data_IF_843319099339
#
_entry.id   IF_843319099339
#
_cell.length_a   1.000
_cell.length_b   1.000
_cell.length_c   1.000
_cell.angle_alpha   90.00
_cell.angle_beta   90.00
_cell.angle_gamma   90.00
#
_symmetry.space_group_name_H-M   'P 1'
#
loop_
_entity.id
_entity.type
_entity.pdbx_description
1 polymer ?
#
# COMPACT_ATOMS: atom_id res chain seq x y z
N UNK A 1 13.01 8.70 -11.11
CA UNK A 1 12.63 10.16 -11.07
C UNK A 1 11.61 10.49 -11.68
N UNK A 2 10.92 11.56 -11.06
CA UNK A 2 9.36 12.08 -11.76
C UNK A 2 10.19 12.78 -13.76
N UNK A 3 9.08 12.42 -14.60
CA UNK A 3 9.59 12.91 -15.80
C UNK A 3 9.72 14.72 -15.96
N UNK A 4 8.71 15.19 -14.84
CA UNK A 4 8.79 16.73 -14.43
C UNK A 4 10.29 17.10 -13.42
N UNK A 5 11.05 16.14 -12.74
CA UNK A 5 12.43 16.25 -12.03
C UNK A 5 13.10 17.10 -13.21
N UNK A 6 13.98 18.37 -12.43
CA UNK A 6 15.07 18.50 -13.21
C UNK A 6 16.27 17.53 -13.05
N UNK A 7 16.52 16.83 -12.35
CA UNK A 7 17.35 15.53 -11.97
C UNK A 7 16.42 14.35 -12.94
N UNK A 8 15.81 14.33 -13.66
CA UNK A 8 15.20 13.15 -14.72
C UNK A 8 16.63 12.82 -15.46
N UNK A 9 16.58 11.24 -15.56
CA UNK A 9 17.46 10.18 -16.23
C UNK A 9 18.74 9.89 -15.25
N UNK A 10 18.67 10.74 -14.14
CA UNK A 10 20.01 10.56 -12.90
C UNK A 10 19.48 9.15 -12.57
N UNK A 11 20.95 8.15 -12.12
CA UNK A 11 20.38 6.92 -11.58
C UNK A 11 21.24 6.65 -10.38
N UNK A 12 20.53 5.88 -9.54
CA UNK A 12 21.47 6.11 -7.63
C UNK A 12 21.67 4.57 -8.15
N UNK A 13 22.74 4.62 -7.03
CA UNK A 13 22.82 2.82 -6.51
C UNK A 13 23.54 3.09 -5.05
N UNK A 14 22.66 2.61 -4.06
CA UNK A 14 22.91 2.59 -2.41
C UNK A 14 23.01 0.77 -1.73
N UNK A 15 24.04 0.72 -1.32
CA UNK A 15 24.25 -0.29 -0.31
C UNK A 15 24.86 0.09 0.98
N UNK A 16 25.05 -0.85 1.49
CA UNK A 16 25.82 -1.61 2.95
C UNK A 16 27.36 -1.36 2.32
N UNK A 17 28.50 -0.71 2.95
CA UNK A 17 29.60 -0.72 2.52
C UNK A 17 30.74 -1.89 3.35
N UNK A 18 30.23 -3.51 2.59
CA UNK A 18 30.74 -4.08 3.38
C UNK A 18 32.47 -4.42 3.34
N UNK A 19 33.47 -4.10 4.51
CA UNK A 19 34.97 -4.28 3.91
C UNK A 19 34.97 -2.99 3.27
N UNK A 20 34.75 -2.31 2.64
CA UNK A 20 34.79 -1.06 2.56
C UNK A 20 35.38 0.29 3.26
N UNK A 21 36.16 1.57 3.49
CA UNK A 21 36.36 2.16 4.37
C UNK A 21 35.19 2.73 5.14
N UNK A 22 34.08 2.52 4.58
CA UNK A 22 32.74 3.10 5.42
C UNK A 22 32.46 1.72 5.95
N UNK A 23 32.91 0.85 6.21
CA UNK A 23 32.56 -0.71 6.83
C UNK A 23 31.02 -0.19 7.62
N UNK A 24 30.05 -1.31 7.29
CA UNK A 24 28.87 -1.20 7.99
C UNK A 24 27.78 0.06 8.16
N UNK A 25 28.25 1.17 6.80
CA UNK A 25 27.62 2.36 6.70
C UNK A 25 26.54 1.84 5.57
N UNK A 26 25.63 3.08 4.75
CA UNK A 26 25.36 3.25 3.94
C UNK A 26 25.64 4.29 3.16
N UNK A 27 26.28 3.83 1.69
CA UNK A 27 26.76 4.76 1.28
C UNK A 27 26.00 4.67 -0.18
N UNK A 28 25.92 5.66 -0.98
CA UNK A 28 25.48 5.76 -2.23
C UNK A 28 26.72 6.42 -3.70
N UNK A 29 26.11 5.84 -4.61
CA UNK A 29 26.66 6.81 -5.55
C UNK A 29 25.54 7.24 -7.07
N UNK A 30 25.96 8.17 -7.68
CA UNK A 30 24.94 8.24 -9.01
C UNK A 30 26.11 8.42 -10.25
N UNK A 31 24.59 8.18 -11.08
CA UNK A 31 25.30 9.09 -12.57
C UNK A 31 24.20 9.83 -12.74
N UNK A 32 25.16 10.58 -13.65
CA UNK A 32 24.03 11.71 -14.01
C UNK A 32 23.98 11.71 -15.80
N UNK A 33 24.26 10.55 -16.47
CA UNK A 33 24.83 10.42 -17.98
C UNK A 33 24.57 9.05 -18.45
N UNK A 34 23.58 8.82 -17.95
CA UNK A 34 22.97 7.48 -18.67
C UNK A 34 23.68 6.12 -17.86
N UNK A 35 24.06 6.01 -17.14
CA UNK A 35 25.37 5.16 -16.28
C UNK A 35 26.63 4.82 -16.70
N UNK A 36 27.06 5.83 -18.03
CA UNK A 36 27.99 6.21 -18.38
C UNK A 36 29.48 5.95 -17.34
N UNK A 37 29.06 7.24 -16.55
CA UNK A 37 30.18 7.46 -15.21
C UNK A 37 29.36 7.19 -13.93
N UNK A 38 29.95 7.36 -12.84
CA UNK A 38 29.40 7.53 -11.68
C UNK A 38 30.29 7.48 -10.56
N UNK A 39 29.98 8.62 -9.28
CA UNK A 39 30.10 9.58 -8.10
C UNK A 39 31.14 8.68 -7.80
N UNK A 40 32.07 9.21 -7.24
CA UNK A 40 33.06 8.48 -5.83
C UNK A 40 31.69 7.74 -5.33
N UNK A 41 31.47 7.13 -4.29
CA UNK A 41 30.55 6.67 -2.85
C UNK A 41 30.56 7.75 -2.26
N UNK A 42 29.71 8.00 -1.44
CA UNK A 42 29.31 9.12 -0.76
C UNK A 42 28.80 8.50 0.63
N UNK A 43 29.38 8.47 1.45
CA UNK A 43 28.67 7.64 2.85
C UNK A 43 27.56 8.76 3.36
N UNK A 44 26.15 8.12 3.78
CA UNK A 44 25.37 9.01 3.90
C UNK A 44 24.59 8.28 5.53
N UNK A 45 24.80 7.37 6.48
CA UNK A 45 24.56 7.08 7.22
C UNK A 45 24.89 7.83 8.68
N UNK A 46 26.19 8.58 8.48
CA UNK A 46 27.10 8.87 9.94
C UNK A 46 26.49 9.69 10.94
N UNK A 47 25.84 10.42 10.55
CA UNK A 47 24.39 11.04 11.77
C UNK A 47 23.38 10.30 12.10
N UNK A 48 23.23 9.05 12.15
CA UNK A 48 22.23 8.11 13.08
C UNK A 48 23.41 7.38 14.32
N UNK A 49 24.42 7.59 14.23
CA UNK A 49 25.36 6.49 14.99
C UNK A 49 24.70 5.20 15.16
N UNK A 50 24.85 4.04 14.17
CA UNK A 50 24.53 3.23 14.56
C UNK A 50 25.91 2.37 15.50
N UNK A 51 25.27 1.74 16.31
CA UNK A 51 25.52 0.50 17.86
C UNK A 51 26.29 -0.15 16.93
N UNK A 52 26.14 -0.89 15.77
CA UNK A 52 26.83 -1.86 14.76
C UNK A 52 27.34 -1.43 13.34
N UNK A 53 25.88 -1.80 12.50
CA UNK A 53 25.86 -1.27 11.78
C UNK A 53 24.31 -0.85 10.91
N UNK A 54 24.64 -0.24 9.74
CA UNK A 54 22.85 -0.27 8.60
C UNK A 54 23.43 -0.68 7.39
N UNK A 55 22.26 -1.48 7.75
CA UNK A 55 21.69 -2.46 6.35
C UNK A 55 20.35 -2.49 5.54
N UNK A 56 20.00 -2.88 4.35
CA UNK A 56 18.77 -3.20 3.68
C UNK A 56 18.28 -1.71 3.52
N UNK A 57 19.01 -1.21 2.46
CA UNK A 57 18.91 0.22 2.02
C UNK A 57 18.06 0.31 0.89
N UNK A 58 16.79 1.25 0.42
CA UNK A 58 15.66 1.33 0.09
C UNK A 58 16.04 2.17 -0.39
N UNK A 59 15.86 3.03 -1.88
CA UNK A 59 16.10 4.68 -2.42
C UNK A 59 14.68 4.57 -3.26
N UNK A 60 14.12 5.88 -3.01
CA UNK A 60 12.87 6.33 -3.88
C UNK A 60 12.80 7.93 -4.55
N UNK A 61 12.71 8.04 -5.41
CA UNK A 61 12.60 9.60 -5.55
C UNK A 61 11.39 10.43 -5.49
N UNK A 62 11.27 11.49 -5.29
CA UNK A 62 10.24 12.17 -5.16
C UNK A 62 9.56 13.32 -6.29
N UNK A 63 8.83 13.90 -6.32
CA UNK A 63 8.37 14.53 -7.44
C UNK A 63 9.04 15.59 -7.89
N UNK A 64 9.69 16.34 -6.94
CA UNK A 64 10.71 17.56 -7.52
C UNK A 64 12.04 16.72 -8.10
N UNK A 65 12.29 15.39 -7.84
CA UNK A 65 13.56 14.90 -7.90
C UNK A 65 14.26 14.97 -6.80
N UNK A 66 13.89 14.99 -5.87
CA UNK A 66 14.50 14.36 -4.03
C UNK A 66 15.00 13.15 -4.40
N UNK A 67 15.91 12.83 -3.35
CA UNK A 67 16.00 11.17 -3.28
C UNK A 67 15.88 11.01 -1.89
N UNK A 68 15.05 9.97 -1.67
CA UNK A 68 15.02 9.26 -0.59
C UNK A 68 15.67 8.30 -0.29
N UNK A 69 16.07 7.78 0.88
CA UNK A 69 17.07 6.87 1.61
C UNK A 69 16.43 6.04 2.83
N UNK A 70 16.14 5.10 3.15
CA UNK A 70 16.25 4.47 4.15
C UNK A 70 16.67 2.93 4.42
N UNK A 71 16.95 2.36 5.76
CA UNK A 71 17.49 1.62 6.19
C UNK A 71 17.32 0.87 7.40
N UNK A 72 17.72 -0.05 7.97
CA UNK A 72 17.48 -0.25 9.12
C UNK A 72 18.44 -0.24 9.68
N UNK A 73 18.62 0.35 11.21
CA UNK A 73 19.70 -0.16 11.98
C UNK A 73 19.67 -0.75 12.97
N UNK A 74 21.16 -1.42 13.02
CA UNK A 74 21.56 -2.66 14.39
C UNK A 74 22.47 -1.76 15.59
N UNK A 75 22.06 -1.34 16.52
CA UNK A 75 22.35 -1.12 17.59
C UNK A 75 23.76 -1.80 18.30
N UNK A 76 23.02 -3.37 18.01
CA UNK A 76 24.39 -4.51 18.26
C UNK A 76 24.48 -5.35 17.04
N UNK A 77 25.06 -6.52 16.95
CA UNK A 77 25.06 -7.64 16.05
C UNK A 77 25.98 -8.90 16.55
N UNK A 78 25.61 -9.98 16.97
CA UNK A 78 23.89 -10.35 16.28
C UNK A 78 22.64 -10.00 17.35
N UNK A 79 22.05 -8.92 16.38
CA UNK A 79 20.60 -8.93 17.21
C UNK A 79 19.55 -9.03 15.93
N UNK A 80 18.69 -8.44 16.33
CA UNK A 80 17.33 -7.26 15.38
C UNK A 80 17.58 -6.69 15.49
N UNK A 81 17.00 -5.82 13.96
CA UNK A 81 17.11 -4.39 14.07
C UNK A 81 16.36 -3.25 14.88
N UNK A 82 16.78 -2.43 15.18
CA UNK A 82 16.30 -1.66 16.34
C UNK A 82 15.30 -0.32 16.29
N UNK A 83 16.21 0.07 14.96
CA UNK A 83 15.53 1.42 14.21
C UNK A 83 15.56 1.71 12.80
N UNK A 84 15.04 2.64 12.21
CA UNK A 84 14.96 2.51 11.31
C UNK A 84 15.32 4.09 10.82
N UNK A 85 16.01 4.04 10.02
CA UNK A 85 17.56 5.45 9.24
C UNK A 85 16.75 5.93 7.97
N UNK A 86 17.28 7.41 7.88
CA UNK A 86 16.36 7.99 6.52
C UNK A 86 17.17 8.93 6.73
N UNK A 87 17.63 9.44 4.92
CA UNK A 87 18.09 10.84 4.66
C UNK A 87 17.45 11.16 3.39
N UNK A 88 17.68 12.08 3.16
CA UNK A 88 17.05 13.04 1.97
C UNK A 88 17.85 13.94 0.96
N UNK A 89 17.84 14.04 -0.02
CA UNK A 89 18.91 14.78 -0.67
C UNK A 89 18.10 15.69 -1.43
N UNK A 90 17.97 17.07 -1.78
CA UNK A 90 17.19 18.36 -2.82
C UNK A 90 17.54 18.34 -3.79
N UNK A 91 18.67 18.00 -4.02
CA UNK A 91 19.48 18.39 -5.12
C UNK A 91 20.40 17.13 -6.25
N UNK A 92 19.40 16.08 -6.44
CA UNK A 92 19.68 15.17 -7.44
C UNK A 92 20.58 14.20 -6.99
N UNK A 93 20.79 14.01 -5.46
CA UNK A 93 21.97 12.98 -4.79
C UNK A 93 23.12 13.75 -5.02
N UNK A 94 23.20 15.06 -5.04
CA UNK A 94 24.61 15.30 -4.85
C UNK A 94 24.82 15.80 -3.40
N UNK A 95 24.20 16.24 -2.59
CA UNK A 95 24.71 16.14 -0.74
C UNK A 95 23.54 15.76 0.02
N UNK A 96 23.02 15.03 1.01
CA UNK A 96 22.20 14.71 2.12
C UNK A 96 22.36 15.32 3.17
N UNK A 97 21.28 15.84 3.37
CA UNK A 97 20.82 16.14 4.61
C UNK A 97 21.36 15.20 5.99
N UNK A 98 21.39 15.87 7.21
CA UNK A 98 22.31 14.97 8.04
C UNK A 98 21.07 13.60 8.30
N UNK A 99 21.38 12.11 8.14
CA UNK A 99 20.63 11.22 8.57
C UNK A 99 20.30 11.23 9.75
N UNK A 100 18.98 10.88 10.22
CA UNK A 100 17.98 10.89 11.47
C UNK A 100 17.75 9.24 11.69
N UNK A 101 16.97 9.03 12.68
CA UNK A 101 16.53 7.76 13.42
C UNK A 101 14.76 8.29 13.09
N UNK A 102 14.65 7.64 12.35
CA UNK A 102 12.84 8.04 12.15
C UNK A 102 11.67 7.08 12.50
N UNK A 103 12.22 6.49 13.20
CA UNK A 103 11.77 5.36 13.94
C UNK A 103 12.68 4.85 15.09
N UNK A 104 12.50 4.95 16.48
CA UNK A 104 13.72 4.07 17.45
C UNK A 104 12.73 3.08 18.06
N UNK A 105 13.10 1.93 18.86
CA UNK A 105 12.26 1.19 19.68
C UNK A 105 11.71 0.03 18.71
N UNK A 106 12.11 -0.22 17.57
CA UNK A 106 11.73 -1.58 17.01
C UNK A 106 12.18 -2.66 17.18
N UNK A 107 11.74 -3.70 16.97
CA UNK A 107 12.04 -4.65 17.10
C UNK A 107 11.99 -5.74 16.11
N UNK A 108 13.01 -5.74 14.82
CA UNK A 108 12.41 -6.56 13.65
C UNK A 108 13.01 -7.73 13.78
N UNK A 109 13.56 -8.71 13.23
CA UNK A 109 13.22 -10.38 12.97
C UNK A 109 14.43 -10.98 12.52
N UNK A 110 15.47 -10.66 12.17
CA UNK A 110 16.86 -10.89 11.72
C UNK A 110 17.29 -11.82 12.56
N UNK A 111 17.59 -11.87 13.71
CA UNK A 111 17.80 -12.57 15.07
C UNK A 111 16.83 -13.74 15.50
N UNK A 112 15.55 -13.05 15.78
CA UNK A 112 14.37 -13.81 16.16
C UNK A 112 13.68 -14.29 15.43
N UNK A 113 13.68 -14.64 13.91
CA UNK A 113 13.43 -14.75 13.08
C UNK A 113 11.80 -15.67 12.96
N UNK A 114 11.53 -16.50 11.72
CA UNK A 114 10.31 -16.50 11.92
C UNK A 114 10.09 -18.31 12.67
N UNK A 115 9.29 -19.12 12.12
CA UNK A 115 8.97 -20.67 11.82
C UNK A 115 9.41 -21.05 11.27
N UNK A 116 9.61 -20.46 9.64
CA UNK A 116 9.64 -20.51 8.54
C UNK A 116 11.21 -20.86 8.68
N UNK A 117 11.90 -21.84 7.50
CA UNK A 117 12.95 -22.42 7.64
C UNK A 117 13.79 -21.62 6.50
N UNK A 118 13.67 -20.50 6.34
CA UNK A 118 14.53 -19.60 5.92
C UNK A 118 15.22 -18.31 6.64
N UNK A 119 16.39 -17.62 5.41
CA UNK A 119 16.67 -16.44 6.90
C UNK A 119 15.96 -15.44 6.49
N UNK A 120 15.72 -14.30 7.28
CA UNK A 120 14.53 -13.36 7.40
C UNK A 120 15.29 -11.67 7.55
N UNK A 121 14.66 -10.89 7.27
CA UNK A 121 15.53 -9.71 8.15
C UNK A 121 13.81 -8.77 7.88
N UNK A 122 14.16 -7.70 8.69
CA UNK A 122 13.41 -6.81 8.89
C UNK A 122 14.06 -5.25 8.07
N UNK A 123 14.10 -5.32 6.66
CA UNK A 123 14.60 -4.23 6.27
C UNK A 123 13.78 -3.15 5.66
N UNK A 124 13.85 -1.96 5.90
CA UNK A 124 12.81 -0.99 5.45
C UNK A 124 12.69 -0.98 3.92
N UNK A 125 11.07 -1.03 3.69
CA UNK A 125 10.80 -0.65 2.09
C UNK A 125 9.60 0.42 1.97
N UNK A 126 10.34 1.37 0.93
CA UNK A 126 9.51 2.61 0.57
C UNK A 126 8.79 2.80 -0.95
N UNK A 127 7.80 3.33 -0.68
CA UNK A 127 7.65 4.00 -1.88
C UNK A 127 6.98 5.67 -1.72
N UNK A 128 7.05 6.34 -2.99
CA UNK A 128 6.38 7.62 -2.22
C UNK A 128 5.50 7.92 -3.79
N UNK A 129 4.36 8.64 -3.46
CA UNK A 129 3.32 9.38 -4.27
C UNK A 129 3.78 10.26 -4.96
N UNK A 130 3.47 10.04 -6.41
CA UNK A 130 3.93 10.48 -7.22
C UNK A 130 2.53 10.49 -8.23
N UNK A 131 1.33 10.29 -7.93
CA UNK A 131 -0.09 10.57 -8.79
C UNK A 131 -0.17 11.79 -8.90
N UNK A 132 0.32 12.94 -8.71
CA UNK A 132 -0.08 13.80 -9.31
C UNK A 132 -1.70 14.54 -8.26
N UNK A 133 -1.75 13.60 -7.18
CA UNK A 133 -3.06 13.68 -6.53
C UNK A 133 -3.03 14.58 -5.45
N UNK A 134 -3.62 14.44 -3.81
CA UNK A 134 -3.95 15.24 -3.31
C UNK A 134 -2.66 14.76 -2.07
N UNK A 135 -2.24 13.92 -2.23
CA UNK A 135 -1.19 13.09 -1.36
C UNK A 135 0.78 12.87 -2.11
N UNK A 136 0.55 13.52 -3.53
CA UNK A 136 1.31 13.86 -4.18
C UNK A 136 2.99 14.17 -3.09
N UNK A 137 3.63 13.46 -3.60
CA UNK A 137 4.84 13.42 -2.32
C UNK A 137 5.32 13.05 -1.08
N UNK A 138 3.93 12.16 -0.39
CA UNK A 138 4.25 11.39 0.66
C UNK A 138 4.63 10.44 0.65
N UNK A 139 5.76 10.02 1.83
CA UNK A 139 6.05 9.28 1.79
C UNK A 139 5.85 7.70 2.50
N UNK A 140 5.71 6.35 2.24
CA UNK A 140 5.27 5.50 2.78
C UNK A 140 6.37 4.56 2.85
N UNK A 141 6.84 4.54 4.38
CA UNK A 141 7.53 3.10 4.64
C UNK A 141 7.26 1.98 5.37
N UNK A 142 7.37 0.66 4.88
CA UNK A 142 6.67 -0.54 5.59
C UNK A 142 8.04 -1.23 6.33
N UNK A 143 8.00 -2.07 7.51
CA UNK A 143 8.49 -3.05 7.64
C UNK A 143 8.25 -3.60 8.55
N UNK A 144 8.71 -5.63 8.95
CA UNK A 144 8.45 -6.20 9.36
C UNK A 144 8.34 -6.02 11.34
N UNK A 145 7.72 -6.34 12.26
CA UNK A 145 8.02 -6.11 13.96
C UNK A 145 7.68 -7.33 14.52
N UNK A 146 8.02 -7.62 15.52
CA UNK A 146 8.14 -8.89 16.92
C UNK A 146 7.46 -7.79 17.72
N UNK A 147 5.79 -7.74 17.52
CA UNK A 147 4.60 -7.46 18.43
C UNK A 147 4.52 -5.74 17.89
N UNK A 148 3.66 -5.31 18.33
CA UNK A 148 3.65 -3.60 18.41
C UNK A 148 5.10 -2.72 18.49
N UNK A 149 5.45 -2.08 17.69
CA UNK A 149 6.41 -1.12 17.64
C UNK A 149 6.07 -0.30 19.00
N UNK A 150 7.57 0.13 19.64
CA UNK A 150 7.64 0.59 20.87
C UNK A 150 7.39 -0.29 21.86
N UNK A 151 6.79 -1.22 21.83
CA UNK A 151 6.27 -2.39 23.05
C UNK A 151 7.45 -3.26 22.73
N UNK A 152 7.18 -4.34 21.39
CA UNK A 152 8.32 -4.92 21.12
C UNK A 152 8.15 -6.39 22.18
N UNK A 153 6.84 -6.89 22.09
CA UNK A 153 6.38 -7.79 23.29
C UNK A 153 5.12 -9.03 22.50
N UNK A 154 5.04 -10.08 22.59
CA UNK A 154 3.59 -10.60 21.85
C UNK A 154 4.09 -12.00 21.35
N UNK A 155 3.42 -12.93 20.71
CA UNK A 155 3.57 -13.86 19.74
C UNK A 155 3.71 -13.77 18.08
N UNK A 156 3.18 -12.65 17.86
CA UNK A 156 2.73 -12.08 16.45
C UNK A 156 3.93 -12.02 15.87
N UNK A 157 4.29 -12.08 14.66
CA UNK A 157 4.88 -10.79 13.35
C UNK A 157 4.23 -9.96 12.92
N UNK A 158 4.09 -8.56 12.13
CA UNK A 158 3.48 -8.17 11.82
C UNK A 158 3.94 -7.19 11.04
N UNK A 159 3.61 -6.72 10.12
CA UNK A 159 4.05 -5.48 8.82
C UNK A 159 3.31 -4.31 9.42
N UNK A 160 4.33 -3.19 9.57
CA UNK A 160 3.74 -1.86 9.83
C UNK A 160 4.30 -0.53 8.41
N UNK A 161 3.45 0.66 9.09
CA UNK A 161 3.80 1.49 8.00
C UNK A 161 4.05 2.47 8.67
N UNK A 162 5.09 3.21 8.24
CA UNK A 162 4.69 5.07 8.58
C UNK A 162 4.79 5.59 7.48
N UNK A 163 4.09 7.29 7.50
CA UNK A 163 4.28 7.93 6.48
C UNK A 163 4.67 9.21 6.97
N UNK A 164 5.78 9.88 6.18
CA UNK A 164 5.32 11.53 5.99
C UNK A 164 5.04 12.41 4.85
N UNK A 165 4.11 13.58 5.37
CA UNK A 165 3.76 14.52 4.59
C UNK A 165 4.38 15.87 4.53
N UNK A 166 5.42 15.81 4.84
CA UNK A 166 6.67 16.72 4.91
C UNK A 166 8.02 16.61 4.00
N UNK A 167 7.75 15.49 3.29
CA UNK A 167 9.29 15.58 2.44
C UNK A 167 10.41 14.94 3.62
N UNK A 168 9.63 14.07 5.07
CA UNK A 168 10.61 13.25 5.49
C UNK A 168 10.96 14.14 7.33
N UNK A 169 10.61 15.19 7.30
CA UNK A 169 10.76 15.90 8.45
C UNK A 169 9.83 15.19 9.68
N UNK A 170 8.85 14.69 9.14
CA UNK A 170 7.91 13.99 10.96
C UNK A 170 7.27 13.00 9.89
N UNK A 171 6.73 11.88 10.67
CA UNK A 171 6.70 10.40 10.59
C UNK A 171 5.01 10.53 11.37
N UNK A 172 4.41 9.88 11.09
CA UNK A 172 3.27 9.33 11.64
C UNK A 172 3.63 8.19 12.62
N UNK A 173 2.69 8.12 13.95
CA UNK A 173 3.02 7.07 14.52
C UNK A 173 2.63 5.28 13.42
N UNK A 174 2.60 4.37 14.14
CA UNK A 174 3.04 3.00 13.00
C UNK A 174 1.85 2.59 12.93
N UNK A 175 1.21 2.08 11.53
CA UNK A 175 -0.27 1.73 11.58
C UNK A 175 0.31 0.22 11.58
N UNK A 176 -0.72 -0.76 11.69
CA UNK A 176 -0.27 -2.12 11.02
C UNK A 176 -0.86 -2.66 9.78
N UNK A 177 -0.69 -3.53 9.00
CA UNK A 177 -1.00 -3.53 7.87
C UNK A 177 -2.00 -4.82 7.51
N UNK A 178 -1.77 -6.01 8.52
CA UNK A 178 -2.29 -7.23 8.15
C UNK A 178 -3.34 -6.54 9.00
N UNK A 179 -4.54 -7.70 8.63
CA UNK A 179 -6.27 -7.26 9.08
C UNK A 179 -6.66 -8.41 9.93
N UNK A 180 -5.14 -9.37 10.19
CA UNK A 180 -6.56 -10.72 11.19
C UNK A 180 -5.82 -10.61 12.71
N UNK A 181 -6.98 -10.95 13.39
CA UNK A 181 -7.00 -10.40 14.95
C UNK A 181 -5.84 -10.81 15.46
N UNK A 182 -5.45 -9.55 16.64
CA UNK A 182 -4.01 -9.58 17.13
C UNK A 182 -3.76 -10.40 18.00
N UNK A 183 -3.03 -11.30 18.41
CA UNK A 183 -2.33 -12.38 19.55
C UNK A 183 -2.48 -13.72 19.22
N UNK A 184 -2.34 -14.01 17.97
CA UNK A 184 -2.99 -14.97 17.54
C UNK A 184 -1.65 -15.99 17.05
N UNK A 185 -0.04 -15.17 17.68
CA UNK A 185 1.00 -15.94 17.06
C UNK A 185 1.45 -16.35 15.70
N UNK A 186 0.91 -15.21 14.68
CA UNK A 186 0.53 -15.45 13.18
C UNK A 186 1.71 -14.62 12.65
N UNK A 187 2.25 -14.96 11.55
CA UNK A 187 4.18 -14.16 11.03
C UNK A 187 3.34 -13.54 9.75
N UNK A 188 3.55 -13.00 9.76
CA UNK A 188 3.69 -11.65 8.59
C UNK A 188 5.08 -11.05 8.29
N UNK A 189 5.37 -11.17 7.07
CA UNK A 189 6.90 -11.13 7.11
C UNK A 189 7.28 -10.59 5.16
N UNK A 190 8.38 -9.82 5.55
CA UNK A 190 8.94 -9.48 3.85
C UNK A 190 8.35 -8.66 3.24
N UNK A 191 7.73 -7.46 3.63
CA UNK A 191 6.77 -6.58 3.20
C UNK A 191 7.36 -5.89 1.85
N UNK A 192 6.82 -5.76 0.84
CA UNK A 192 7.63 -5.12 0.16
C UNK A 192 5.88 -4.03 -0.56
N UNK A 193 6.07 -2.71 -0.84
CA UNK A 193 5.14 -1.67 -1.29
C UNK A 193 5.38 -0.71 -2.12
N UNK A 194 3.99 -0.92 -3.19
CA UNK A 194 4.12 0.25 -4.43
C UNK A 194 3.25 1.43 -4.05
N UNK A 195 3.06 2.68 -4.80
CA UNK A 195 2.59 3.70 -4.93
C UNK A 195 2.26 3.69 -5.98
N UNK A 196 0.64 3.75 -6.59
CA UNK A 196 0.51 3.46 -8.06
C UNK A 196 0.57 5.07 -8.02
N UNK A 197 1.74 5.23 -9.34
CA UNK A 197 1.77 6.77 -9.95
C UNK A 197 0.33 7.53 -10.68
N UNK A 198 -0.77 7.08 -11.21
CA UNK A 198 -1.77 7.55 -11.37
C UNK A 198 -3.01 7.83 -10.60
N UNK A 199 -2.89 6.37 -9.73
CA UNK A 199 -4.25 6.77 -8.92
C UNK A 199 -3.80 7.03 -7.23
N UNK A 200 -2.82 6.82 -6.87
CA UNK A 200 -2.08 7.03 -5.16
C UNK A 200 -2.55 6.50 -4.19
N UNK A 201 -2.90 5.09 -4.84
CA UNK A 201 -3.18 3.55 -4.11
C UNK A 201 -2.01 3.13 -3.88
N UNK A 202 -1.74 2.63 -2.88
CA UNK A 202 -0.86 1.59 -2.14
C UNK A 202 -1.12 0.55 -2.11
N UNK A 203 -0.46 -0.63 -2.45
CA UNK A 203 -0.49 -2.21 -2.52
C UNK A 203 0.52 -2.77 -1.65
N UNK A 204 0.76 -3.41 -0.46
CA UNK A 204 1.75 -4.25 0.34
C UNK A 204 1.39 -5.63 0.19
N UNK A 205 2.49 -6.68 -0.59
CA UNK A 205 2.66 -7.82 -0.46
C UNK A 205 3.47 -8.07 0.65
N UNK A 206 2.79 -9.70 1.46
CA UNK A 206 3.89 -10.10 2.36
C UNK A 206 3.73 -11.87 2.13
N UNK A 207 4.63 -12.55 2.53
CA UNK A 207 4.38 -13.80 3.39
C UNK A 207 3.33 -14.05 4.28
N UNK A 208 2.62 -14.50 4.86
CA UNK A 208 1.16 -15.00 5.84
C UNK A 208 1.31 -16.46 6.26
N UNK A 209 1.55 -16.57 6.90
CA UNK A 209 0.73 -17.94 7.97
C UNK A 209 -0.87 -17.92 8.59
N UNK A 210 -1.04 -17.21 8.62
CA UNK A 210 -2.71 -17.32 9.06
C UNK A 210 -4.01 -18.19 8.92
N UNK A 211 -3.74 -18.88 7.68
CA UNK A 211 -4.73 -19.55 7.47
C UNK A 211 -3.73 -20.77 7.37
N UNK A 212 -2.41 -21.15 7.47
CA UNK A 212 -1.69 -22.31 7.57
C UNK A 212 -1.16 -23.15 8.49
N UNK A 213 -0.13 -23.77 8.87
CA UNK A 213 0.63 -24.27 9.90
C UNK A 213 1.92 -23.66 10.08
N UNK A 214 2.43 -23.37 11.33
CA UNK A 214 3.80 -22.38 11.21
C UNK A 214 4.78 -22.58 10.10
N UNK A 215 5.19 -24.02 9.59
CA UNK A 215 6.02 -24.22 8.88
C UNK A 215 5.76 -23.59 7.35
N UNK A 216 4.71 -23.57 6.92
CA UNK A 216 4.15 -22.76 5.31
C UNK A 216 3.42 -21.16 5.81
N UNK A 217 3.82 -20.60 4.66
CA UNK A 217 2.92 -19.71 4.35
C UNK A 217 2.23 -19.66 2.86
N UNK A 218 1.45 -18.29 2.87
CA UNK A 218 1.00 -17.86 1.67
C UNK A 218 1.05 -16.80 1.59
N UNK A 219 0.46 -16.28 0.35
CA UNK A 219 0.78 -14.46 0.08
C UNK A 219 -0.08 -13.84 -0.38
N UNK A 220 0.16 -12.67 0.83
CA UNK A 220 -1.06 -11.94 0.67
C UNK A 220 -0.99 -10.78 -0.15
N UNK A 221 -1.71 -9.60 -0.33
CA UNK A 221 -1.79 -8.49 -0.46
C UNK A 221 -2.63 -7.42 0.41
N UNK A 222 -2.65 -6.51 0.64
CA UNK A 222 -2.91 -5.33 1.53
C UNK A 222 -3.10 -4.11 0.67
N UNK A 223 -4.41 -3.40 0.20
CA UNK A 223 -4.53 -1.95 -0.42
C UNK A 223 -5.02 -1.71 0.44
N UNK A 224 -4.69 0.40 -0.02
CA UNK A 224 -4.90 1.23 0.35
C UNK A 224 -5.61 2.54 -0.10
N UNK A 225 -6.17 2.93 0.23
CA UNK A 225 -7.04 4.36 -0.79
C UNK A 225 -7.06 5.71 -0.03
N UNK A 226 -6.62 5.69 1.04
CA UNK A 226 -6.51 7.01 2.23
C UNK A 226 -5.66 7.17 2.29
N UNK A 227 -4.06 6.76 1.96
CA UNK A 227 -3.07 6.78 1.93
C UNK A 227 -2.73 6.11 3.27
N UNK A 228 -2.86 5.00 3.61
CA UNK A 228 -2.63 3.87 4.35
C UNK A 228 -2.85 4.39 6.55
N UNK A 229 -4.01 4.70 6.15
CA UNK A 229 -4.63 4.84 7.58
C UNK A 229 -6.05 3.91 7.34
N UNK A 230 -6.29 3.44 6.17
CA UNK A 230 -6.92 1.89 6.50
C UNK A 230 -6.96 1.50 4.95
N UNK A 231 -6.54 -0.12 5.78
CA UNK A 231 -6.24 -1.06 4.74
C UNK A 231 -7.31 -2.18 4.70
N UNK A 232 -6.82 -2.94 3.36
CA UNK A 232 -7.76 -4.57 3.25
C UNK A 232 -7.00 -5.03 2.81
N UNK A 233 -7.31 -6.60 3.15
CA UNK A 233 -5.57 -7.35 2.72
C UNK A 233 -6.78 -8.93 2.07
N UNK A 234 -6.17 -9.68 0.92
CA UNK A 234 -6.07 -10.80 0.96
C UNK A 234 -5.64 -11.64 -0.08
N UNK A 235 -5.86 -12.88 0.11
CA UNK A 235 -4.77 -13.73 -0.37
C UNK A 235 -4.48 -13.63 -2.30
N UNK A 236 -3.52 -13.71 -2.43
CA UNK A 236 -2.81 -13.75 -3.89
C UNK A 236 -2.45 -14.97 -4.05
N UNK A 237 -2.13 -16.23 -3.08
CA UNK A 237 -1.43 -17.25 -3.94
C UNK A 237 -2.60 -17.97 -3.84
N UNK A 238 -2.50 -19.17 -5.36
CA UNK A 238 -3.60 -20.19 -5.32
C UNK A 238 -3.25 -21.73 -4.34
N UNK A 239 -1.81 -21.43 -4.20
CA UNK A 239 -1.66 -22.09 -2.55
C UNK A 239 -0.23 -22.06 -1.72
N UNK A 240 -0.50 -22.85 -0.64
CA UNK A 240 0.51 -22.46 0.24
C UNK A 240 1.79 -23.33 -0.08
N UNK A 241 2.96 -22.88 0.39
CA UNK A 241 4.15 -23.53 0.10
C UNK A 241 5.09 -24.03 1.46
N UNK A 242 5.87 -24.38 1.76
CA UNK A 242 7.12 -24.74 2.65
C UNK A 242 8.15 -24.25 2.30
N UNK A 243 9.02 -23.02 2.87
CA UNK A 243 10.24 -22.31 2.41
C UNK A 243 11.15 -23.60 3.11
N UNK A 244 12.06 -23.38 2.15
CA UNK A 244 13.30 -23.99 2.31
C UNK A 244 14.91 -23.32 1.48
N UNK A 245 15.81 -23.69 2.32
CA UNK A 245 17.13 -22.85 1.70
C UNK A 245 17.28 -23.30 0.77
N UNK A 246 17.61 -22.60 -0.41
CA UNK A 246 18.44 -23.17 -1.75
C UNK A 246 19.84 -23.95 -1.81
N UNK A 247 19.74 -25.60 -1.96
CA UNK A 247 21.34 -26.22 -1.76
C UNK A 247 22.00 -25.24 -2.63
N UNK A 248 23.65 -25.67 -2.02
CA UNK A 248 24.06 -24.90 -2.51
C UNK A 248 24.51 -22.93 -2.89
N UNK A 249 23.37 -22.30 -1.66
CA UNK A 249 24.02 -20.81 -1.56
C UNK A 249 24.32 -20.80 -0.08
N UNK A 250 24.11 -19.42 0.38
CA UNK A 250 24.86 -19.53 1.47
C UNK A 250 23.17 -19.68 2.93
N UNK A 251 23.70 -20.19 3.46
CA UNK A 251 22.67 -20.46 4.80
C UNK A 251 21.28 -19.78 4.78
N UNK A 252 20.47 -20.41 4.73
CA UNK A 252 18.93 -20.04 5.19
C UNK A 252 18.42 -19.03 3.21
N UNK A 253 19.05 -18.89 2.55
CA UNK A 253 18.84 -17.92 1.51
C UNK A 253 17.50 -18.81 0.54
N UNK A 254 16.14 -18.06 0.66
CA UNK A 254 15.41 -18.68 0.21
C UNK A 254 14.68 -18.08 -1.87
N UNK A 255 15.39 -16.99 -1.70
CA UNK A 255 14.59 -15.78 -2.64
C UNK A 255 14.16 -14.66 -1.84
N UNK A 256 14.83 -14.07 -1.19
CA UNK A 256 14.62 -13.05 0.00
C UNK A 256 14.53 -11.88 -0.74
N UNK A 257 13.38 -11.29 -0.24
CA UNK A 257 12.65 -10.32 -0.83
C UNK A 257 11.19 -10.23 -1.49
N UNK A 258 10.40 -10.15 -1.68
CA UNK A 258 9.00 -9.60 -2.64
C UNK A 258 9.27 -8.66 -3.49
N UNK A 259 8.35 -8.84 -4.23
CA UNK A 259 8.62 -7.23 -5.13
C UNK A 259 6.48 -7.08 -5.69
N UNK A 260 6.23 -5.72 -5.78
CA UNK A 260 4.86 -5.16 -6.01
C UNK A 260 5.11 -4.14 -6.75
N UNK A 261 4.73 -3.65 -8.02
CA UNK A 261 4.70 -2.86 -8.77
C UNK A 261 3.05 -2.39 -9.15
N UNK A 262 2.82 -1.44 -9.17
CA UNK A 262 0.91 -0.62 -9.43
C UNK A 262 1.20 0.18 -10.39
N UNK A 263 -0.05 0.32 -11.39
CA UNK A 263 0.12 1.70 -12.06
C UNK A 263 -1.24 1.55 -13.19
N UNK A 264 -2.26 2.56 -13.06
CA UNK A 264 -3.68 2.98 -13.12
C UNK A 264 -4.36 1.42 -12.54
N UNK A 265 -4.40 1.40 -11.32
CA UNK A 265 -5.06 -0.08 -10.49
C UNK A 265 -4.55 -1.56 -11.10
N UNK A 266 -3.69 -1.64 -11.81
CA UNK A 266 -3.08 -2.64 -12.03
C UNK A 266 -1.67 -3.03 -11.57
N UNK A 267 -2.17 -3.96 -9.99
CA UNK A 267 -0.50 -4.16 -10.03
C UNK A 267 -0.29 -5.77 -9.94
N UNK A 268 1.22 -5.91 -9.66
CA UNK A 268 1.92 -6.77 -10.54
C UNK A 268 2.59 -7.61 -8.88
N UNK A 269 2.11 -8.24 -7.84
CA UNK A 269 3.01 -8.72 -6.68
C UNK A 269 3.75 -9.68 -7.22
N UNK A 270 5.03 -10.14 -6.85
CA UNK A 270 5.79 -11.25 -7.48
C UNK A 270 6.12 -11.70 -6.28
N UNK A 271 6.70 -12.81 -6.32
CA UNK A 271 7.02 -13.50 -4.83
C UNK A 271 7.82 -15.12 -5.29
N UNK A 272 9.04 -15.62 -3.89
CA UNK A 272 9.52 -16.68 -4.35
C UNK A 272 8.62 -18.00 -4.03
N UNK A 273 8.29 -18.82 -4.55
CA UNK A 273 8.08 -19.86 -4.03
C UNK A 273 8.59 -21.04 -4.49
N UNK A 274 8.78 -22.26 -3.52
CA UNK A 274 9.01 -23.67 -3.84
C UNK A 274 7.83 -25.02 -4.16
N UNK A 275 7.15 -24.60 -4.68
CA UNK A 275 6.25 -25.91 -4.72
C UNK A 275 6.37 -26.57 -5.41
N UNK A 276 7.32 -26.52 -6.87
CA UNK A 276 7.81 -27.75 -7.87
C UNK A 276 8.66 -28.17 -7.12
N UNK A 277 9.28 -27.88 -6.07
CA UNK A 277 10.57 -28.53 -5.62
C UNK A 277 11.82 -27.58 -6.27
N UNK A 278 11.50 -25.76 -6.49
CA UNK A 278 13.12 -25.26 -6.95
C UNK A 278 12.30 -24.05 -6.54
N UNK A 279 12.90 -22.92 -5.57
CA UNK A 279 12.82 -21.70 -5.73
C UNK A 279 12.53 -20.99 -7.23
N UNK A 280 11.15 -20.27 -7.83
CA UNK A 280 10.35 -20.07 -8.44
C UNK A 280 10.39 -18.63 -8.65
N UNK A 281 10.26 -17.38 -9.11
CA UNK A 281 9.16 -16.39 -9.40
C UNK A 281 7.97 -16.64 -9.50
N UNK A 282 7.04 -16.19 -8.98
CA UNK A 282 5.71 -16.84 -9.70
C UNK A 282 4.77 -15.00 -9.48
N UNK A 283 3.77 -14.56 -9.84
CA UNK A 283 3.14 -13.92 -10.11
C UNK A 283 1.68 -13.77 -10.40
N UNK A 284 0.94 -12.77 -9.55
CA UNK A 284 -0.33 -13.13 -9.65
C UNK A 284 -1.08 -11.72 -9.76
N UNK A 285 -1.64 -11.14 -10.97
CA UNK A 285 -1.78 -9.81 -11.17
C UNK A 285 -2.85 -9.08 -11.13
N UNK A 286 -3.55 -8.49 -10.52
CA UNK A 286 -4.98 -8.07 -10.19
C UNK A 286 -5.43 -6.45 -10.26
N UNK A 287 -6.50 -6.43 -10.21
CA UNK A 287 -7.11 -4.81 -10.38
C UNK A 287 -7.27 -4.36 -9.47
N UNK A 288 -6.92 -3.20 -8.93
CA UNK A 288 -7.37 -2.55 -7.98
C UNK A 288 -7.53 -1.12 -8.52
N UNK A 289 -9.00 -0.59 -8.17
CA UNK A 289 -9.75 0.30 -8.90
C UNK A 289 -10.64 0.49 -7.94
N UNK A 290 -10.88 1.99 -6.91
CA UNK A 290 -11.99 2.29 -6.45
C UNK A 290 -13.50 1.90 -7.08
N UNK A 291 -13.98 1.36 -6.46
CA UNK A 291 -15.43 0.92 -7.01
C UNK A 291 -16.02 2.01 -7.73
N UNK A 292 -15.95 1.74 -8.95
CA UNK A 292 -16.69 2.71 -10.46
C UNK A 292 -18.01 2.01 -10.44
N UNK A 293 -18.58 2.91 -10.07
CA UNK A 293 -20.73 2.51 -9.44
C UNK A 293 -21.24 3.51 -10.34
N UNK A 294 -21.64 3.00 -11.59
CA UNK A 294 -22.81 3.42 -12.56
C UNK A 294 -24.04 3.49 -11.95
N UNK A 295 -24.84 4.73 -11.73
CA UNK A 295 -26.02 4.25 -11.43
C UNK A 295 -26.54 4.93 -12.51
N UNK A 296 -27.70 4.50 -12.77
CA UNK A 296 -28.78 4.84 -13.62
C UNK A 296 -30.09 4.79 -13.30
N UNK A 297 -30.89 5.89 -13.45
CA UNK A 297 -32.40 5.41 -12.63
C UNK A 297 -32.80 5.27 -14.15
N UNK A 298 -34.00 4.66 -14.32
CA UNK A 298 -34.89 3.92 -15.23
C UNK A 298 -36.31 4.21 -15.32
N UNK A 299 -37.54 4.61 -16.32
CA UNK A 299 -38.67 3.97 -15.84
C UNK A 299 -38.80 2.54 -16.55
N UNK A 300 -39.91 2.04 -16.51
CA UNK A 300 -40.28 0.72 -16.76
C UNK A 300 -40.11 0.22 -17.95
N UNK A 301 -39.65 1.32 -18.76
CA UNK A 301 -39.52 0.60 -19.87
C UNK A 301 -38.52 0.75 -20.63
N UNK A 302 -37.38 1.23 -19.43
CA UNK A 302 -36.16 1.01 -19.51
C UNK A 302 -35.14 2.33 -20.30
N UNK A 303 -35.92 3.77 -20.04
CA UNK A 303 -35.27 4.72 -20.38
C UNK A 303 -34.97 5.59 -19.22
N UNK A 304 -33.94 5.84 -19.55
CA UNK A 304 -32.90 6.52 -18.48
C UNK A 304 -33.45 7.83 -17.99
N UNK A 305 -33.67 8.88 -16.75
CA UNK A 305 -34.59 9.73 -16.41
C UNK A 305 -33.98 10.37 -15.40
N UNK A 306 -33.96 11.64 -15.50
CA UNK A 306 -33.75 12.86 -14.67
C UNK A 306 -32.53 12.48 -13.71
N UNK A 307 -31.70 12.96 -13.04
CA UNK A 307 -30.78 13.27 -12.53
C UNK A 307 -30.51 11.85 -10.92
N UNK A 308 -29.46 12.19 -10.58
CA UNK A 308 -28.43 11.50 -9.05
C UNK A 308 -27.57 12.18 -8.98
N UNK A 309 -27.32 12.16 -7.36
CA UNK A 309 -26.42 12.74 -6.69
C UNK A 309 -26.13 12.36 -5.32
N UNK A 310 -25.20 12.69 -5.04
CA UNK A 310 -24.31 12.18 -3.61
C UNK A 310 -25.08 13.32 -2.38
N UNK A 311 -25.93 11.91 -1.37
CA UNK A 311 -26.50 12.34 -0.36
C UNK A 311 -25.15 12.76 0.78
N UNK A 312 -24.76 13.95 1.22
CA UNK A 312 -24.48 13.95 2.87
C UNK A 312 -25.21 14.79 3.72
N UNK A 313 -26.28 14.30 3.72
CA UNK A 313 -27.30 14.66 4.83
C UNK A 313 -27.92 16.35 5.42
N UNK A 314 -27.35 16.95 4.08
CA UNK A 314 -27.71 18.43 3.94
C UNK A 314 -28.61 18.69 3.15
N UNK A 315 -29.52 19.77 2.83
CA UNK A 315 -30.40 20.43 1.69
C UNK A 315 -29.62 20.47 0.50
N UNK A 316 -28.60 20.56 0.26
CA UNK A 316 -27.23 20.72 -1.16
C UNK A 316 -27.39 19.68 -1.72
N UNK A 317 -28.52 19.72 -2.54
CA UNK A 317 -28.46 18.38 -3.87
C UNK A 317 -27.61 18.93 -5.18
N UNK A 318 -26.65 17.88 -5.21
CA UNK A 318 -26.11 18.31 -6.22
C UNK A 318 -25.63 17.29 -7.79
N UNK A 319 -26.70 17.71 -8.43
CA UNK A 319 -27.54 16.65 -9.39
C UNK A 319 -26.65 16.43 -10.27
N UNK A 320 -26.49 15.23 -11.09
CA UNK A 320 -26.09 14.67 -12.05
C UNK A 320 -27.16 13.75 -13.35
N UNK A 321 -26.71 14.06 -14.12
CA UNK A 321 -27.48 13.56 -15.57
C UNK A 321 -27.45 11.97 -15.18
N UNK A 322 -28.09 11.18 -15.43
CA UNK A 322 -27.94 9.35 -15.66
C UNK A 322 -27.71 9.21 -17.24
N UNK A 323 -27.28 7.54 -17.09
CA UNK A 323 -26.52 7.05 -16.30
C UNK A 323 -25.33 8.14 -15.67
N UNK A 324 -24.75 8.26 -14.53
CA UNK A 324 -23.71 8.72 -13.94
C UNK A 324 -22.55 7.41 -13.43
N UNK A 325 -21.58 7.78 -13.62
CA UNK A 325 -20.40 6.96 -12.85
C UNK A 325 -19.94 7.51 -11.66
N UNK A 326 -19.87 7.18 -10.67
CA UNK A 326 -19.26 7.74 -8.74
C UNK A 326 -18.03 7.12 -9.17
N UNK A 327 -17.01 7.77 -8.77
CA UNK A 327 -16.14 6.31 -7.49
C UNK A 327 -15.74 6.99 -6.26
N UNK A 328 -15.95 5.33 -6.16
CA UNK A 328 -16.06 5.86 -4.29
C UNK A 328 -14.90 4.85 -3.31
N UNK A 329 -14.45 4.95 -2.54
CA UNK A 329 -13.66 4.16 -1.96
C UNK A 329 -13.80 2.83 -1.32
N UNK A 330 -13.12 2.26 -1.77
CA UNK A 330 -13.73 0.41 -1.43
C UNK A 330 -13.78 0.16 0.05
N UNK A 331 -14.35 -0.12 0.93
CA UNK A 331 -15.08 -0.02 2.22
C UNK A 331 -15.78 1.00 2.62
N UNK A 332 -16.26 1.94 1.78
CA UNK A 332 -16.70 3.36 2.34
C UNK A 332 -18.58 2.98 2.47
N UNK A 333 -19.13 3.12 2.96
CA UNK A 333 -21.08 3.87 2.88
C UNK A 333 -21.01 4.74 2.05
N UNK A 334 -21.89 4.65 1.29
CA UNK A 334 -22.25 5.40 0.30
C UNK A 334 -23.83 5.72 0.18
N UNK A 335 -24.44 7.11 0.55
CA UNK A 335 -25.28 6.94 -0.04
C UNK A 335 -26.22 7.89 -1.08
N UNK A 336 -26.95 7.74 -2.23
CA UNK A 336 -27.02 8.15 -3.47
C UNK A 336 -28.94 8.66 -3.17
N UNK A 337 -28.77 9.77 -3.92
CA UNK A 337 -30.57 10.45 -3.45
C UNK A 337 -30.38 10.54 -5.28
N UNK A 338 -31.52 9.91 -5.85
CA UNK A 338 -32.59 10.34 -6.93
C UNK A 338 -33.12 11.46 -7.30
N UNK A 339 -33.33 12.47 -8.29
CA UNK A 339 -34.03 13.24 -8.14
C UNK A 339 -35.41 12.82 -8.34
N UNK A 340 -36.56 13.61 -7.75
CA UNK A 340 -37.67 13.44 -6.46
C UNK A 340 -39.17 13.64 -7.87
N UNK A 341 -39.26 14.17 -8.93
CA UNK A 341 -39.77 14.55 -10.36
C UNK A 341 -40.60 13.32 -10.59
N UNK A 342 -41.79 13.32 -10.11
CA UNK A 342 -42.71 12.80 -10.80
C UNK A 342 -43.28 12.63 -12.53
N UNK A 343 -43.27 11.20 -13.35
CA UNK A 343 -42.47 11.35 -14.61
C UNK A 343 -43.63 10.12 -14.93
N UNK A 344 -44.74 10.32 -15.94
CA UNK A 344 -45.27 9.18 -16.65
C UNK A 344 -45.94 8.31 -15.45
N UNK A 345 -46.71 8.77 -14.61
CA UNK A 345 -46.68 8.20 -13.33
C UNK A 345 -46.68 7.18 -13.09
N UNK A 346 -44.93 7.13 -13.07
CA UNK A 346 -43.80 5.80 -12.69
C UNK A 346 -42.67 6.58 -11.72
N UNK A 347 -43.47 7.72 -10.51
CA UNK A 347 -42.66 7.90 -9.44
C UNK A 347 -43.19 7.84 -8.12
N UNK A 348 -42.56 7.69 -7.24
CA UNK A 348 -42.92 7.80 -5.89
C UNK A 348 -44.31 8.70 -5.29
N UNK A 349 -45.09 7.16 -5.10
CA UNK A 349 -46.41 7.91 -4.32
C UNK A 349 -46.10 8.28 -2.99
N UNK A 350 -46.23 9.72 -3.03
CA UNK A 350 -46.10 10.38 -1.76
C UNK A 350 -47.36 9.92 -1.05
N UNK A 351 -46.74 9.11 0.36
CA UNK A 351 -47.72 8.54 1.46
C UNK A 351 -47.26 9.41 2.80
N UNK A 352 -46.83 10.54 2.76
CA UNK A 352 -46.72 11.27 4.66
C UNK A 352 -46.89 12.12 4.44
N UNK A 353 -47.57 12.99 5.15
CA UNK A 353 -47.55 14.65 5.36
C UNK A 353 -46.23 15.19 5.97
N UNK A 354 -45.18 14.36 5.94
CA UNK A 354 -43.85 14.45 6.03
C UNK A 354 -42.92 14.65 4.65
N UNK A 355 -42.35 15.91 4.71
CA UNK A 355 -41.25 16.80 3.46
C UNK A 355 -40.36 15.34 3.17
N UNK A 356 -39.80 14.60 4.25
CA UNK A 356 -38.98 14.05 4.30
C UNK A 356 -38.51 12.69 4.08
N UNK A 357 -39.66 11.81 3.19
CA UNK A 357 -39.40 10.35 2.10
C UNK A 357 -38.66 10.96 0.93
N UNK A 358 -37.25 10.91 1.04
CA UNK A 358 -35.92 10.85 0.48
C UNK A 358 -35.83 9.77 -0.30
N UNK A 359 -35.85 9.47 -1.73
CA UNK A 359 -35.59 8.58 -2.23
C UNK A 359 -33.79 8.23 -2.58
N UNK A 360 -33.75 7.53 -1.12
CA UNK A 360 -31.92 7.44 -1.08
C UNK A 360 -31.33 5.76 -0.85
N UNK A 361 -30.79 5.76 -1.42
CA UNK A 361 -30.06 4.24 -0.86
C UNK A 361 -28.80 4.33 -0.45
N UNK A 362 -28.62 3.74 0.62
CA UNK A 362 -26.97 3.20 1.58
C UNK A 362 -26.62 2.08 0.38
N UNK A 363 -25.50 1.53 0.40
CA UNK A 363 -24.71 0.77 -0.31
C UNK A 363 -23.56 0.95 0.52
N UNK A 364 -22.88 -0.33 0.67
CA UNK A 364 -21.23 -0.79 0.96
C UNK A 364 -20.90 -0.97 -0.34
N UNK A 365 -19.57 -0.29 -0.14
CA UNK A 365 -18.59 -0.61 -1.59
C UNK A 365 -17.77 -1.76 -1.03
N UNK A 366 -17.73 -2.66 -1.57
CA UNK A 366 -16.69 -3.91 -1.52
C UNK A 366 -16.21 -4.28 -2.64
N UNK A 367 -14.66 -4.87 -2.45
CA UNK A 367 -14.11 -5.06 -3.50
C UNK A 367 -14.85 -5.88 -4.72
N UNK A 368 -15.87 -6.42 -4.67
CA UNK A 368 -16.55 -7.47 -5.24
C UNK A 368 -17.90 -6.49 -5.73
N UNK A 369 -17.96 -5.56 -5.30
CA UNK A 369 -19.15 -4.56 -6.01
C UNK A 369 -19.53 -4.97 -7.49
N UNK A 370 -20.62 -4.82 -8.09
CA UNK A 370 -20.96 -5.24 -9.09
C UNK A 370 -20.77 -3.96 -10.38
N UNK A 371 -20.16 -2.52 -9.95
CA UNK A 371 -20.21 -1.40 -10.65
C UNK A 371 -20.96 -1.13 -11.16
N UNK A 372 -22.22 -1.78 -10.93
CA UNK A 372 -23.61 -0.95 -11.39
C UNK A 372 -24.58 -1.02 -10.40
N UNK A 373 -25.64 0.07 -10.35
CA UNK A 373 -26.98 0.31 -9.48
C UNK A 373 -27.88 0.34 -10.56
N UNK A 374 -29.01 -0.36 -10.79
CA UNK A 374 -30.07 0.06 -11.75
C UNK A 374 -30.86 -0.04 -10.67
N UNK A 375 -32.03 1.55 -10.62
CA UNK A 375 -33.03 1.48 -10.01
C UNK A 375 -34.34 1.06 -10.53
N UNK A 376 -34.87 -0.03 -10.81
CA UNK A 376 -36.04 -0.59 -11.54
C UNK A 376 -37.56 -0.23 -10.78
N UNK A 377 -37.67 1.21 -11.39
CA UNK A 377 -38.67 1.27 -10.69
C UNK A 377 -39.97 0.44 -11.28
N UNK A 378 -40.46 -0.73 -11.08
CA UNK A 378 -41.80 -1.22 -10.82
C UNK A 378 -43.21 -0.51 -10.62
N UNK A 379 -44.12 -0.05 -11.43
CA UNK A 379 -45.48 0.34 -11.51
C UNK A 379 -45.94 -0.19 -10.48
N UNK A 380 -46.96 0.55 -9.35
CA UNK A 380 -47.07 0.04 -8.64
C UNK A 380 -48.97 -0.61 -8.82
N UNK A 381 -48.70 -1.64 -9.43
CA UNK A 381 -49.55 -2.18 -9.74
C UNK A 381 -50.37 -2.51 -11.10
N UNK A 382 -50.65 -3.44 -11.79
CA UNK A 382 -51.76 -3.87 -13.15
C UNK A 382 -53.01 -3.74 -12.49
N UNK A 383 -53.66 -3.04 -13.14
CA UNK A 383 -55.05 -3.29 -12.78
C UNK A 383 -56.21 -2.11 -12.65
N UNK A 384 -55.37 -0.68 -12.24
CA UNK A 384 -56.28 0.20 -12.12
C UNK A 384 -56.05 1.47 -13.40
N UNK A 385 -57.17 1.33 -13.88
CA UNK A 385 -57.33 2.54 -15.25
C UNK A 385 -58.29 3.65 -14.63
N UNK A 386 -57.46 5.25 -14.81
CA UNK A 386 -57.80 6.23 -14.02
C UNK A 386 -59.11 6.54 -13.32
#
# INVERSE_FOLDING_TARGET
NSPSSPYEGNLYSAWTDFGGPYNEEIVISRSTDDGLSWSPRQEISSAVNAGSHNQGVNISSGPNGEVYVTWAIYDSFPADETAIGFTVSTDGGQTFAPAQRIITNIRGIRNTGTSKNHRVASFPVMAVDLSGGPRQGYIYIVWTNVGEPGINTGPDIDNYMIRSTDGGNTWSPPIRINQDPTGQGKEHYFPWISCDPVTGNLSVISYDDRNVSSTQCEVFVANSTDGGMTWEDFKISDVAFTPKPIPGLAGGYFGDYLGISARGGRVYPVWTDNRTGRALAYVSPFVFQPGQVTVDQKLSDGTSVDSIGRWEGGPDFVPYAVPHTFSFEIGSTETLRGAQKIISNEKYHNWSLDDMITNHREFQITAGFPGQLVSEFNPTKPGITV
#
